data_IF_069647957347
#
_entry.id   IF_069647957347
#
_cell.length_a   1.000
_cell.length_b   1.000
_cell.length_c   1.000
_cell.angle_alpha   90.00
_cell.angle_beta   90.00
_cell.angle_gamma   90.00
#
_symmetry.space_group_name_H-M   'P 1'
#
loop_
_entity.id
_entity.type
_entity.pdbx_description
1 polymer ?
#
# COMPACT_ATOMS: atom_id res chain seq x y z
N UNK A 1 33.21 -8.14 -12.89
CA UNK A 1 33.19 -8.58 -11.59
C UNK A 1 32.09 -8.23 -10.79
N UNK A 2 30.62 -9.15 -11.42
CA UNK A 2 29.44 -9.31 -10.77
C UNK A 2 29.95 -8.74 -9.42
N UNK A 3 29.21 -7.38 -8.91
CA UNK A 3 29.20 -7.29 -7.48
C UNK A 3 28.34 -8.09 -6.79
N UNK A 4 28.24 -9.00 -5.51
CA UNK A 4 27.23 -10.17 -4.67
C UNK A 4 26.40 -9.29 -4.46
N UNK A 5 25.16 -10.10 -4.13
CA UNK A 5 24.12 -9.19 -3.58
C UNK A 5 24.25 -9.25 -1.89
N UNK A 6 25.69 -9.80 -1.49
CA UNK A 6 25.88 -9.41 -0.01
C UNK A 6 26.93 -8.32 0.08
N UNK A 7 27.60 -8.24 -1.03
CA UNK A 7 28.65 -6.74 -0.79
C UNK A 7 27.73 -5.17 -1.14
N UNK A 8 26.49 -5.55 -2.26
CA UNK A 8 25.68 -4.48 -2.60
C UNK A 8 24.80 -4.15 -1.10
N UNK A 9 24.21 -4.99 -0.30
CA UNK A 9 23.49 -4.88 0.97
C UNK A 9 24.90 -4.51 1.95
N UNK A 10 25.70 -4.72 1.68
CA UNK A 10 26.91 -4.41 3.16
C UNK A 10 26.94 -2.80 2.79
N UNK A 11 27.19 -2.76 0.98
CA UNK A 11 27.56 -1.18 0.78
C UNK A 11 26.79 -0.15 0.86
N UNK A 12 25.53 -0.26 0.82
CA UNK A 12 24.12 0.04 1.04
C UNK A 12 24.03 0.71 1.96
N UNK A 13 24.42 -0.49 3.20
CA UNK A 13 24.26 -0.33 4.64
C UNK A 13 25.07 0.72 5.12
N UNK A 14 26.09 0.57 4.78
CA UNK A 14 27.47 1.86 4.92
C UNK A 14 27.45 3.11 4.55
N UNK A 15 26.57 3.10 3.56
CA UNK A 15 26.28 4.53 2.88
C UNK A 15 25.28 5.48 3.72
N UNK A 16 23.91 4.34 3.60
CA UNK A 16 22.88 4.93 4.89
C UNK A 16 22.48 5.19 6.43
N UNK A 17 24.03 4.83 6.87
CA UNK A 17 24.13 4.34 8.25
C UNK A 17 23.66 5.79 9.43
N UNK A 18 24.53 6.58 8.40
CA UNK A 18 24.58 8.38 9.26
C UNK A 18 23.12 9.12 8.83
N UNK A 19 22.43 8.70 7.54
CA UNK A 19 21.41 9.43 7.22
C UNK A 19 20.32 9.50 8.03
N UNK A 20 19.97 10.33 9.14
CA UNK A 20 18.83 10.38 9.87
C UNK A 20 18.43 11.66 8.93
N UNK A 21 17.21 12.36 8.76
CA UNK A 21 16.85 13.23 8.40
C UNK A 21 17.46 13.81 6.79
N UNK A 22 18.07 13.02 6.01
CA UNK A 22 19.19 13.81 5.20
C UNK A 22 18.58 13.75 3.67
N UNK A 23 17.36 12.87 3.18
CA UNK A 23 16.98 12.46 2.02
C UNK A 23 15.24 12.85 2.30
N UNK A 24 14.52 12.39 2.67
CA UNK A 24 12.94 12.78 3.08
C UNK A 24 12.73 12.34 4.35
N UNK A 25 13.21 11.37 4.96
CA UNK A 25 12.61 10.37 6.35
C UNK A 25 13.24 10.97 7.31
N UNK A 26 11.72 11.51 8.11
CA UNK A 26 11.94 11.14 9.99
C UNK A 26 12.66 9.70 10.83
N UNK A 27 12.71 8.92 10.20
CA UNK A 27 13.62 7.52 10.59
C UNK A 27 15.00 7.05 10.01
N UNK A 28 15.47 6.33 10.74
CA UNK A 28 17.17 6.21 10.18
C UNK A 28 16.41 4.88 8.86
N UNK A 29 17.72 5.02 8.00
CA UNK A 29 16.86 3.92 6.93
C UNK A 29 17.52 2.58 7.16
N UNK A 30 16.36 1.76 6.77
CA UNK A 30 16.71 0.48 6.68
C UNK A 30 17.23 -0.22 5.67
N UNK A 31 17.78 -1.26 5.18
CA UNK A 31 18.46 -2.12 4.14
C UNK A 31 17.22 -2.90 3.72
N UNK A 32 16.52 -3.28 2.81
CA UNK A 32 15.54 -4.04 2.55
C UNK A 32 16.18 -4.66 1.48
N UNK A 33 15.34 -6.18 1.13
CA UNK A 33 15.34 -7.06 -0.38
C UNK A 33 14.70 -8.09 -0.42
N UNK A 34 14.49 -8.49 -1.59
CA UNK A 34 13.94 -9.37 -1.51
C UNK A 34 14.74 -10.50 -2.43
N UNK A 35 14.62 -12.17 -2.38
CA UNK A 35 15.45 -12.55 -3.00
C UNK A 35 14.75 -13.85 -4.24
N UNK A 36 14.77 -13.28 -5.17
CA UNK A 36 13.99 -14.06 -6.23
C UNK A 36 14.22 -15.63 -5.81
N UNK A 37 15.76 -16.11 -6.37
CA UNK A 37 15.48 -17.49 -6.16
C UNK A 37 14.92 -18.17 -4.70
N UNK A 38 14.87 -17.76 -3.64
CA UNK A 38 14.11 -18.07 -2.42
C UNK A 38 12.68 -17.48 -2.33
N UNK A 39 12.49 -16.31 -3.13
CA UNK A 39 11.01 -15.56 -2.76
C UNK A 39 9.93 -16.28 -4.50
N UNK A 40 10.49 -16.33 -4.82
CA UNK A 40 10.41 -16.13 -6.55
C UNK A 40 10.37 -14.79 -7.37
N UNK A 41 9.92 -14.32 -8.25
CA UNK A 41 9.32 -13.62 -9.25
C UNK A 41 9.51 -12.25 -7.98
N UNK A 42 9.97 -10.93 -8.60
CA UNK A 42 9.32 -9.81 -7.39
C UNK A 42 7.93 -9.72 -7.34
N UNK A 43 7.06 -9.63 -6.70
CA UNK A 43 5.18 -8.96 -6.96
C UNK A 43 5.42 -7.80 -5.75
N UNK A 44 4.55 -7.04 -6.32
CA UNK A 44 4.25 -5.65 -4.88
C UNK A 44 3.38 -6.46 -3.78
N UNK A 45 2.28 -7.27 -4.32
CA UNK A 45 1.28 -8.27 -3.40
C UNK A 45 2.33 -8.77 -2.16
N UNK A 46 3.00 -9.72 -3.24
CA UNK A 46 4.46 -10.16 -2.18
C UNK A 46 4.78 -9.51 -1.26
N UNK A 47 5.12 -8.64 -1.91
CA UNK A 47 6.19 -7.40 -0.93
C UNK A 47 6.17 -6.94 0.03
N UNK A 48 4.60 -6.48 -0.16
CA UNK A 48 3.39 -5.78 1.12
C UNK A 48 2.74 -7.11 1.93
N UNK A 49 2.31 -8.01 1.64
CA UNK A 49 2.36 -9.48 2.32
C UNK A 49 3.36 -9.54 3.04
N UNK A 50 4.78 -9.90 2.83
CA UNK A 50 6.00 -10.01 3.38
C UNK A 50 6.38 -8.84 4.50
N UNK A 51 5.45 -7.82 4.09
CA UNK A 51 6.15 -6.64 4.93
C UNK A 51 4.79 -6.63 5.80
N UNK A 52 4.17 -7.27 5.74
CA UNK A 52 2.82 -7.70 6.69
C UNK A 52 1.92 -6.00 6.70
N UNK A 53 1.94 -5.37 5.56
CA UNK A 53 1.20 -4.29 5.21
C UNK A 53 -0.31 -4.61 4.31
N UNK A 54 0.13 -5.54 3.32
CA UNK A 54 -1.16 -6.83 3.52
C UNK A 54 -1.24 -8.38 4.11
N UNK A 55 -2.59 -8.24 4.21
CA UNK A 55 -3.06 -9.38 5.51
C UNK A 55 -4.05 -10.29 4.57
N UNK A 56 -3.84 -11.30 4.05
CA UNK A 56 -5.13 -12.52 3.46
C UNK A 56 -5.93 -12.97 4.76
N UNK A 57 -7.32 -12.56 4.60
CA UNK A 57 -8.19 -13.11 5.54
C UNK A 57 -9.27 -14.09 5.05
N UNK A 58 -9.28 -15.15 6.15
CA UNK A 58 -10.65 -16.08 5.38
C UNK A 58 -11.83 -15.30 5.81
N UNK A 59 -13.00 -15.67 5.27
CA UNK A 59 -14.28 -14.46 4.95
C UNK A 59 -15.05 -14.99 6.01
N UNK A 60 -14.83 -15.70 6.68
CA UNK A 60 -15.75 -15.98 8.10
C UNK A 60 -15.47 -14.88 8.77
N UNK A 61 -13.95 -14.97 9.34
CA UNK A 61 -12.79 -14.26 10.01
C UNK A 61 -13.37 -12.52 10.19
N UNK A 62 -13.38 -12.61 8.30
CA UNK A 62 -13.47 -10.98 7.84
C UNK A 62 -14.67 -10.13 8.86
N UNK A 63 -15.62 -11.10 8.09
CA UNK A 63 -17.25 -10.94 8.58
C UNK A 63 -17.70 -10.57 10.11
N UNK A 64 -16.60 -11.52 11.13
CA UNK A 64 -16.87 -11.65 12.46
C UNK A 64 -16.29 -10.20 12.81
N UNK A 65 -14.86 -9.91 12.35
CA UNK A 65 -13.77 -9.02 13.75
C UNK A 65 -14.30 -7.63 12.66
N UNK A 66 -14.84 -7.60 11.56
CA UNK A 66 -16.12 -6.44 11.15
C UNK A 66 -16.51 -5.46 12.00
N UNK A 67 -16.01 -4.50 12.82
CA UNK A 67 -17.41 -4.14 13.97
C UNK A 67 -18.03 -3.05 13.03
N UNK A 68 -18.91 -3.68 11.81
CA UNK A 68 -19.89 -2.99 11.18
C UNK A 68 -21.44 -2.91 11.68
N UNK A 69 -22.35 -2.51 11.31
CA UNK A 69 -23.60 -2.64 11.53
C UNK A 69 -23.98 -3.95 10.78
N UNK A 70 -25.45 -4.78 11.81
CA UNK A 70 -25.85 -5.41 11.41
C UNK A 70 -26.17 -6.31 9.81
N UNK A 71 -26.50 -4.31 9.16
CA UNK A 71 -27.10 -4.97 8.00
C UNK A 71 -25.68 -4.41 6.93
N UNK A 72 -24.55 -4.18 6.92
CA UNK A 72 -23.76 -3.95 6.30
C UNK A 72 -22.81 -4.92 6.40
N UNK A 73 -22.92 -5.89 7.65
CA UNK A 73 -22.13 -7.04 7.33
C UNK A 73 -23.11 -8.51 6.81
N UNK A 74 -23.99 -8.42 6.73
CA UNK A 74 -25.34 -9.58 6.36
C UNK A 74 -25.02 -9.18 4.50
N UNK A 75 -24.76 -8.10 4.26
CA UNK A 75 -24.97 -7.43 3.08
C UNK A 75 -23.39 -7.80 2.50
N UNK A 76 -22.14 -7.63 3.02
CA UNK A 76 -21.31 -8.30 3.15
C UNK A 76 -20.82 -9.82 2.61
N UNK A 77 -21.74 -10.39 3.63
CA UNK A 77 -21.65 -11.74 3.99
C UNK A 77 -22.28 -12.34 2.65
N UNK A 78 -23.77 -11.68 1.90
CA UNK A 78 -24.48 -12.12 0.97
C UNK A 78 -23.67 -12.28 -0.44
N UNK A 79 -23.06 -10.78 -0.48
CA UNK A 79 -22.83 -10.42 -1.77
C UNK A 79 -21.25 -11.32 -1.81
N UNK A 80 -20.39 -11.67 -0.81
CA UNK A 80 -19.48 -12.49 -1.17
C UNK A 80 -19.71 -13.87 -1.13
N UNK A 81 -20.81 -14.72 -0.84
CA UNK A 81 -21.20 -15.79 -1.09
C UNK A 81 -21.71 -16.37 -2.39
N UNK A 82 -22.20 -14.84 -2.96
CA UNK A 82 -22.71 -15.41 -4.29
C UNK A 82 -20.91 -15.09 -5.12
N UNK A 83 -19.91 -14.82 -4.66
CA UNK A 83 -19.04 -14.10 -5.27
C UNK A 83 -17.67 -15.63 -4.94
N UNK A 84 -18.09 -16.46 -3.61
CA UNK A 84 -17.33 -17.17 -3.09
C UNK A 84 -16.64 -18.47 -4.23
N UNK A 85 -17.55 -18.78 -4.93
CA UNK A 85 -17.45 -19.34 -6.45
C UNK A 85 -16.24 -18.79 -7.83
N UNK A 86 -15.89 -17.47 -7.30
CA UNK A 86 -15.48 -16.93 -8.19
C UNK A 86 -13.61 -16.21 -7.59
N UNK A 87 -13.32 -17.26 -7.02
CA UNK A 87 -12.30 -17.45 -6.11
C UNK A 87 -11.53 -15.69 -5.37
N UNK A 88 -12.26 -15.73 -4.38
CA UNK A 88 -12.61 -14.55 -4.03
C UNK A 88 -11.44 -14.69 -2.72
N UNK A 89 -10.77 -13.49 -2.69
CA UNK A 89 -9.54 -13.29 -1.52
C UNK A 89 -9.86 -11.74 -0.96
N UNK A 90 -10.16 -11.68 -0.18
CA UNK A 90 -9.99 -10.91 1.38
C UNK A 90 -8.67 -11.02 1.52
N UNK A 91 -8.38 -9.25 1.63
CA UNK A 91 -7.14 -8.57 2.30
C UNK A 91 -7.65 -7.61 3.13
N UNK A 92 -6.45 -7.45 4.21
CA UNK A 92 -6.55 -6.00 4.89
C UNK A 92 -4.99 -5.24 4.64
N UNK A 93 -5.01 -3.82 4.17
CA UNK A 93 -4.40 -3.15 4.53
C UNK A 93 -3.79 -2.86 5.74
N UNK A 94 -3.13 -3.04 6.47
CA UNK A 94 -2.84 -2.76 8.34
C UNK A 94 -1.95 -1.19 8.19
N UNK A 95 -2.43 -0.76 9.11
CA UNK A 95 -1.83 0.77 9.13
C UNK A 95 -0.40 0.21 10.30
N UNK A 96 0.91 1.14 10.28
CA UNK A 96 1.27 1.23 11.54
C UNK A 96 1.29 1.97 12.61
N UNK A 97 1.69 1.35 13.52
CA UNK A 97 1.19 2.04 15.32
C UNK A 97 2.31 3.37 15.13
N UNK A 98 1.29 4.32 15.24
CA UNK A 98 2.03 5.78 15.79
C UNK A 98 2.64 6.15 16.70
N UNK A 99 3.78 6.31 16.36
CA UNK A 99 5.01 6.98 17.96
C UNK A 99 4.78 7.18 18.89
N UNK A 100 5.00 6.57 20.25
CA UNK A 100 4.41 7.19 21.27
C UNK A 100 4.16 8.26 21.71
N UNK A 101 5.08 9.25 20.74
CA UNK A 101 5.43 10.75 21.17
C UNK A 101 3.97 11.36 20.64
N UNK A 102 3.21 11.08 19.69
CA UNK A 102 2.01 11.41 19.21
C UNK A 102 0.84 10.87 20.19
N UNK A 103 0.91 9.96 20.84
CA UNK A 103 -0.35 9.24 21.66
C UNK A 103 -0.56 10.43 22.69
N UNK A 104 0.32 11.88 23.08
CA UNK A 104 -0.05 12.74 23.77
C UNK A 104 -1.09 13.73 23.12
N UNK A 105 -1.78 13.26 22.06
CA UNK A 105 -2.79 14.57 21.27
C UNK A 105 -3.84 13.43 21.67
N UNK A 106 -4.85 15.04 21.80
CA UNK A 106 -6.26 15.03 22.67
C UNK A 106 -7.18 13.28 21.74
N UNK A 107 -6.96 12.48 20.65
CA UNK A 107 -7.31 12.30 19.64
C UNK A 107 -7.48 10.34 19.70
N UNK A 108 -6.82 10.39 20.84
CA UNK A 108 -6.57 8.77 21.06
C UNK A 108 -7.21 7.86 22.14
N UNK A 109 -8.45 7.31 21.74
CA UNK A 109 -9.13 6.28 22.39
C UNK A 109 -8.37 5.22 23.20
N UNK A 110 -8.70 4.50 24.48
CA UNK A 110 -8.30 3.31 24.91
C UNK A 110 -8.31 1.74 23.91
N UNK A 111 -7.13 1.31 23.89
CA UNK A 111 -6.85 0.29 23.16
C UNK A 111 -8.46 -1.04 23.21
N UNK A 112 -8.24 -0.87 21.86
CA UNK A 112 -9.76 -1.72 21.06
C UNK A 112 -9.10 -2.91 21.21
N UNK A 113 -9.67 -3.67 20.47
CA UNK A 113 -8.83 -5.12 19.39
C UNK A 113 -8.21 -4.26 18.24
N UNK A 114 -6.79 -5.51 17.91
CA UNK A 114 -5.99 -4.83 16.91
C UNK A 114 -6.74 -4.72 15.89
N UNK A 115 -6.83 -3.71 15.15
CA UNK A 115 -7.65 -3.14 13.85
C UNK A 115 -7.27 -4.08 12.70
N UNK A 116 -8.17 -4.47 12.07
CA UNK A 116 -8.69 -5.34 11.18
C UNK A 116 -7.65 -4.61 9.53
N UNK A 117 -7.53 -3.47 9.66
CA UNK A 117 -6.42 -3.24 8.39
C UNK A 117 -8.01 -2.55 7.83
N UNK A 118 -7.77 -1.92 6.55
CA UNK A 118 -8.75 -1.36 5.38
C UNK A 118 -9.30 -2.60 4.39
N UNK A 119 -10.12 -3.23 4.54
CA UNK A 119 -10.23 -3.75 3.36
C UNK A 119 -9.93 -3.78 1.79
N UNK A 120 -9.48 -4.98 1.35
CA UNK A 120 -9.15 -4.92 -0.23
C UNK A 120 -9.62 -6.08 -0.78
N UNK A 121 -10.92 -5.94 -1.32
CA UNK A 121 -11.47 -7.40 -2.20
C UNK A 121 -11.30 -7.62 -3.31
N UNK A 122 -10.67 -8.90 -4.10
CA UNK A 122 -10.20 -8.62 -5.19
C UNK A 122 -11.18 -10.43 -5.38
N UNK A 123 -11.58 -10.73 -7.00
CA UNK A 123 -12.36 -12.11 -7.38
C UNK A 123 -12.00 -12.09 -8.54
N UNK A 124 -12.12 -13.08 -9.22
CA UNK A 124 -12.04 -13.40 -10.75
C UNK A 124 -12.88 -12.86 -11.63
N UNK A 125 -13.40 -12.08 -12.22
CA UNK A 125 -14.23 -11.71 -13.13
C UNK A 125 -14.98 -12.36 -14.42
N UNK A 126 -16.23 -13.09 -14.60
CA UNK A 126 -16.68 -13.74 -15.64
C UNK A 126 -16.24 -13.73 -17.02
N UNK A 127 -15.94 -12.28 -17.23
CA UNK A 127 -15.51 -12.16 -18.71
C UNK A 127 -13.36 -12.66 -18.80
N UNK A 128 -13.23 -12.88 -17.73
CA UNK A 128 -11.86 -13.11 -17.42
C UNK A 128 -11.16 -11.83 -16.71
N UNK A 129 -10.10 -11.87 -16.42
CA UNK A 129 -9.44 -11.07 -15.61
C UNK A 129 -9.91 -11.09 -14.24
N UNK A 130 -9.56 -10.13 -13.37
CA UNK A 130 -9.96 -9.49 -11.99
C UNK A 130 -10.79 -8.26 -11.64
N UNK A 131 -11.56 -8.61 -10.43
CA UNK A 131 -12.12 -6.97 -10.13
C UNK A 131 -11.68 -7.10 -8.83
N UNK A 132 -11.38 -5.73 -8.32
CA UNK A 132 -11.60 -5.74 -6.91
C UNK A 132 -12.31 -4.20 -6.51
N UNK A 133 -12.41 -4.03 -5.37
CA UNK A 133 -13.12 -3.17 -4.83
C UNK A 133 -11.99 -2.74 -3.12
N UNK A 134 -11.62 -1.44 -2.76
CA UNK A 134 -11.06 -0.76 -1.73
C UNK A 134 -11.53 0.44 -1.09
N UNK A 135 -11.50 0.59 0.15
CA UNK A 135 -12.21 1.56 0.79
C UNK A 135 -10.63 2.84 0.82
N UNK A 136 -11.64 3.92 0.06
CA UNK A 136 -10.26 5.34 0.03
C UNK A 136 -10.12 5.47 1.18
N UNK A 137 -9.04 6.24 0.76
CA UNK A 137 -8.44 7.43 1.90
C UNK A 137 -9.26 8.48 1.58
N UNK A 138 -9.65 9.66 2.95
CA UNK A 138 -9.68 10.91 2.90
C UNK A 138 -11.19 11.12 1.35
N UNK A 139 -12.14 11.06 1.73
CA UNK A 139 -13.30 11.44 0.86
C UNK A 139 -13.05 12.86 1.22
N UNK A 140 -13.33 13.83 -0.26
CA UNK A 140 -13.65 14.76 0.09
C UNK A 140 -15.16 14.64 0.41
N UNK A 141 -16.03 16.06 0.59
CA UNK A 141 -17.54 15.92 1.05
C UNK A 141 -18.56 15.99 0.33
N UNK A 142 -17.79 16.34 -0.94
CA UNK A 142 -18.39 16.31 -2.71
C UNK A 142 -18.07 15.43 -3.51
N UNK A 143 -17.32 14.23 -3.02
CA UNK A 143 -17.14 12.92 -3.79
C UNK A 143 -17.77 12.25 -4.09
N UNK A 144 -17.80 11.60 -4.40
CA UNK A 144 -18.57 10.14 -4.78
C UNK A 144 -18.37 9.19 -4.10
N UNK A 145 -19.44 8.49 -3.91
CA UNK A 145 -19.70 7.42 -2.42
C UNK A 145 -18.71 5.99 -3.43
N UNK A 146 -18.83 6.40 -4.78
CA UNK A 146 -18.09 5.28 -5.86
C UNK A 146 -16.80 6.13 -6.81
N UNK A 147 -16.07 5.75 -6.91
CA UNK A 147 -15.56 6.30 -8.03
C UNK A 147 -14.29 5.32 -8.47
N UNK A 148 -14.18 4.84 -9.82
CA UNK A 148 -14.03 3.83 -10.94
C UNK A 148 -12.52 4.44 -11.59
N UNK A 149 -11.99 3.33 -12.15
CA UNK A 149 -10.77 3.67 -12.95
C UNK A 149 -11.39 3.84 -14.06
N UNK A 150 -9.92 4.44 -15.09
CA UNK A 150 -11.14 4.78 -16.06
C UNK A 150 -10.92 3.65 -17.21
N UNK A 151 -9.90 3.03 -17.08
CA UNK A 151 -10.43 1.82 -17.99
C UNK A 151 -11.77 0.68 -17.82
N UNK A 152 -12.23 0.88 -16.27
CA UNK A 152 -13.60 0.39 -16.07
C UNK A 152 -14.78 1.14 -16.32
N UNK A 153 -14.87 2.30 -16.26
CA UNK A 153 -15.76 3.67 -16.95
C UNK A 153 -15.42 2.91 -18.34
N UNK A 154 -14.58 2.90 -19.14
CA UNK A 154 -14.85 2.60 -20.81
C UNK A 154 -15.43 0.86 -20.94
N UNK A 155 -14.96 -0.10 -19.90
CA UNK A 155 -15.06 -1.40 -20.06
C UNK A 155 -16.48 -1.92 -19.61
N UNK A 156 -16.95 -0.70 -18.59
CA UNK A 156 -18.56 -0.79 -18.87
C UNK A 156 -19.20 -1.62 -17.45
N UNK A 157 -18.90 -1.88 -15.82
CA UNK A 157 -19.31 -2.89 -14.73
C UNK A 157 -20.75 -2.43 -14.80
N UNK A 158 -21.67 -3.62 -14.70
CA UNK A 158 -22.81 -4.26 -14.48
C UNK A 158 -23.09 -3.09 -13.11
N UNK A 159 -24.17 -1.97 -13.61
CA UNK A 159 -24.52 -1.46 -12.45
C UNK A 159 -25.22 -1.63 -11.62
N UNK A 160 -25.89 -3.07 -10.98
CA UNK A 160 -25.63 -3.61 -9.86
C UNK A 160 -24.84 -3.68 -8.82
N UNK A 161 -23.63 -3.98 -9.76
CA UNK A 161 -21.90 -4.10 -9.00
C UNK A 161 -21.70 -2.48 -8.20
N UNK A 162 -21.43 -1.74 -9.58
CA UNK A 162 -21.51 0.03 -8.85
C UNK A 162 -22.44 0.50 -7.28
N UNK A 163 -23.83 -0.23 -8.11
CA UNK A 163 -25.11 -0.02 -7.06
C UNK A 163 -24.95 -0.85 -5.42
N UNK A 164 -24.20 -1.73 -5.36
CA UNK A 164 -24.10 -2.51 -4.37
C UNK A 164 -23.16 -1.64 -3.35
N UNK A 165 -21.74 -1.26 -3.81
CA UNK A 165 -20.30 -0.39 -3.36
C UNK A 165 -21.04 0.71 -3.06
N UNK A 166 -21.53 1.50 -3.75
CA UNK A 166 -22.47 2.63 -3.13
C UNK A 166 -23.35 2.63 -2.01
N UNK A 167 -24.01 1.40 -1.67
CA UNK A 167 -25.02 1.06 -1.08
C UNK A 167 -24.41 0.55 0.58
N UNK A 168 -23.42 0.00 0.30
CA UNK A 168 -22.42 -0.23 1.47
C UNK A 168 -21.71 0.84 2.61
N UNK A 169 -22.53 1.26 3.54
CA UNK A 169 -21.36 2.33 4.73
C UNK A 169 -20.89 0.93 5.72
N UNK A 170 -19.82 1.06 5.12
CA UNK A 170 -18.42 0.48 5.50
C UNK A 170 -17.75 1.99 6.43
N UNK A 171 -17.42 1.30 7.67
CA UNK A 171 -16.62 2.53 7.99
C UNK A 171 -15.42 1.40 9.30
N UNK A 172 -14.02 2.17 8.76
CA UNK A 172 -13.37 1.55 9.65
C UNK A 172 -12.55 2.51 10.60
N UNK A 173 -12.83 1.97 12.10
CA UNK A 173 -12.28 2.56 12.91
C UNK A 173 -11.16 1.66 13.64
N UNK A 174 -10.22 1.66 13.70
CA UNK A 174 -9.36 1.33 14.84
C UNK A 174 -8.62 2.87 15.75
N UNK A 175 -7.70 2.03 16.55
CA UNK A 175 -7.81 2.85 18.30
C UNK A 175 -6.86 4.14 17.62
N UNK A 176 -6.15 4.50 16.68
CA UNK A 176 -5.48 5.58 15.77
C UNK A 176 -5.47 5.53 13.96
N UNK A 177 -7.15 5.37 13.63
CA UNK A 177 -7.51 5.35 12.55
C UNK A 177 -9.24 5.29 12.06
N UNK A 178 -8.98 6.42 11.64
CA UNK A 178 -10.53 6.36 11.72
C UNK A 178 -10.73 5.85 10.33
N UNK A 179 -11.02 5.46 8.80
CA UNK A 179 -11.30 5.36 7.32
C UNK A 179 -12.80 5.71 7.19
N UNK A 180 -13.60 6.80 6.65
CA UNK A 180 -14.63 6.23 6.49
C UNK A 180 -14.78 7.23 5.12
N UNK A 181 -15.37 6.47 4.10
CA UNK A 181 -15.13 6.74 2.68
C UNK A 181 -15.93 6.32 1.30
N UNK A 182 -16.04 6.41 0.47
CA UNK A 182 -16.39 6.09 -0.80
C UNK A 182 -15.24 4.97 -0.90
N UNK A 183 -15.87 3.99 -2.06
CA UNK A 183 -15.06 2.65 -2.71
C UNK A 183 -14.65 2.71 -4.00
N UNK A 184 -12.95 2.54 -4.23
CA UNK A 184 -12.38 2.95 -5.46
C UNK A 184 -12.64 1.65 -5.92
N UNK A 185 -12.88 1.16 -7.35
CA UNK A 185 -13.31 0.11 -7.79
C UNK A 185 -12.37 -0.37 -9.25
N UNK A 186 -11.77 -1.37 -9.29
CA UNK A 186 -10.83 -1.39 -10.61
C UNK A 186 -10.63 -2.60 -11.37
N UNK A 187 -10.16 -2.68 -12.37
CA UNK A 187 -10.03 -4.06 -13.24
C UNK A 187 -8.88 -4.46 -13.42
N UNK A 188 -8.44 -5.14 -13.67
CA UNK A 188 -7.00 -5.74 -14.50
C UNK A 188 -6.67 -7.23 -14.79
N UNK A 189 -6.34 -7.53 -15.54
CA UNK A 189 -6.02 -9.05 -15.86
C UNK A 189 -5.39 -9.72 -15.32
N UNK A 190 -4.66 -9.26 -13.93
CA UNK A 190 -3.88 -10.06 -13.06
C UNK A 190 -4.10 -9.45 -11.43
N UNK A 191 -3.99 -10.24 -10.70
CA UNK A 191 -3.61 -9.65 -9.38
C UNK A 191 -2.67 -8.72 -8.84
N UNK A 192 -1.70 -8.88 -9.24
CA UNK A 192 -0.62 -8.14 -8.64
C UNK A 192 -0.76 -6.31 -9.43
N UNK A 193 -1.04 -6.34 -10.64
CA UNK A 193 -1.64 -5.12 -11.36
C UNK A 193 -3.13 -4.63 -10.69
N UNK A 194 -3.80 -5.38 -10.35
CA UNK A 194 -5.25 -5.08 -9.32
C UNK A 194 -4.76 -4.28 -8.47
N UNK A 195 -4.56 -4.95 -7.44
CA UNK A 195 -3.73 -4.90 -6.31
C UNK A 195 -3.15 -3.56 -5.94
N UNK A 196 -2.57 -2.87 -6.98
CA UNK A 196 -1.86 -2.10 -7.56
C UNK A 196 -2.67 -0.87 -7.57
N UNK A 197 -3.15 -0.98 -8.50
CA UNK A 197 -4.27 0.10 -9.18
C UNK A 197 -5.38 0.51 -8.05
N UNK A 198 -5.78 -0.38 -7.36
CA UNK A 198 -6.61 -0.29 -6.15
C UNK A 198 -6.07 0.63 -5.10
N UNK A 199 -5.04 0.31 -4.78
CA UNK A 199 -3.75 0.79 -3.60
C UNK A 199 -3.51 2.03 -4.31
N UNK A 200 -3.32 2.37 -5.52
CA UNK A 200 -3.31 3.60 -6.20
C UNK A 200 -4.15 5.01 -6.39
N UNK A 201 -5.14 3.94 -6.71
CA UNK A 201 -6.54 4.75 -6.89
C UNK A 201 -7.18 5.18 -5.37
N UNK A 202 -6.97 4.52 -4.66
CA UNK A 202 -7.58 4.85 -3.32
C UNK A 202 -6.85 5.47 -2.20
N UNK A 203 -5.57 6.06 -3.22
CA UNK A 203 -4.39 7.13 -2.19
C UNK A 203 -3.38 5.95 -1.19
N UNK A 204 -3.69 5.09 -0.99
CA UNK A 204 -2.77 4.36 -0.19
C UNK A 204 -1.21 4.34 -0.53
N UNK A 205 -1.22 4.07 -2.07
CA UNK A 205 0.20 3.68 -2.88
C UNK A 205 0.41 4.89 -3.52
N UNK A 206 1.55 5.45 -4.04
CA UNK A 206 2.21 6.22 -5.04
C UNK A 206 3.79 5.60 -5.25
N UNK A 207 3.82 5.59 -6.48
CA UNK A 207 5.11 5.46 -6.96
C UNK A 207 5.22 6.45 -7.74
N UNK A 208 6.78 6.79 -7.71
CA UNK A 208 7.53 7.85 -8.40
C UNK A 208 9.15 7.37 -8.48
N UNK A 209 9.80 8.54 -9.49
CA UNK A 209 11.33 8.26 -9.57
C UNK A 209 12.00 8.57 -8.73
N UNK A 210 13.19 7.81 -8.64
CA UNK A 210 14.10 8.19 -7.17
C UNK A 210 14.60 9.65 -7.65
N UNK A 211 14.96 10.59 -8.67
CA UNK A 211 15.09 11.50 -8.63
C UNK A 211 14.25 12.52 -7.90
N UNK A 212 12.42 12.37 -8.45
CA UNK A 212 11.85 13.20 -7.85
C UNK A 212 11.67 12.97 -6.47
N UNK A 213 11.80 11.99 -6.05
CA UNK A 213 11.52 11.56 -4.72
C UNK A 213 12.71 12.49 -3.73
N UNK A 214 14.08 12.09 -4.07
CA UNK A 214 15.16 12.87 -3.39
C UNK A 214 14.97 14.05 -3.60
N UNK A 215 14.32 14.52 -4.59
CA UNK A 215 13.97 15.79 -5.17
C UNK A 215 15.58 16.58 -5.90
N UNK A 216 16.16 15.88 -6.64
CA UNK A 216 17.65 16.40 -6.73
C UNK A 216 18.02 17.41 -8.17
N UNK A 217 16.30 17.33 -8.31
CA UNK A 217 16.93 19.00 -9.86
C UNK A 217 16.92 19.97 -8.82
N UNK A 218 16.37 20.51 -7.43
CA UNK A 218 16.71 21.36 -6.97
C UNK A 218 17.52 21.10 -5.59
N UNK A 219 18.92 20.67 -5.84
CA UNK A 219 20.33 20.11 -5.11
C UNK A 219 20.70 20.40 -5.83
N UNK A 220 22.22 20.73 -4.97
CA UNK A 220 23.82 20.67 -5.70
C UNK A 220 24.13 19.33 -5.90
N UNK A 221 24.68 18.84 -6.64
CA UNK A 221 25.27 17.86 -7.45
C UNK A 221 26.45 16.74 -6.44
N UNK A 222 26.75 18.08 -5.07
CA UNK A 222 27.36 17.54 -4.39
C UNK A 222 26.54 17.04 -2.51
N UNK A 223 25.18 17.29 -2.97
CA UNK A 223 24.52 16.80 -1.88
C UNK A 223 24.64 15.17 -1.82
N UNK A 224 23.93 14.42 -0.17
CA UNK A 224 24.30 12.91 -0.66
C UNK A 224 22.93 12.73 -0.69
N UNK A 225 22.03 13.52 -1.33
CA UNK A 225 20.89 12.75 -2.26
C UNK A 225 21.67 12.24 -3.80
N UNK A 226 22.23 13.24 -4.44
CA UNK A 226 23.18 12.39 -5.24
C UNK A 226 24.25 11.25 -5.20
N UNK A 227 24.63 11.20 -3.89
CA UNK A 227 25.27 9.83 -3.78
C UNK A 227 24.53 9.26 -3.81
N UNK A 228 23.40 8.78 -2.89
CA UNK A 228 22.31 7.36 -3.04
C UNK A 228 21.94 7.08 -4.22
N UNK A 229 21.46 8.34 -5.37
CA UNK A 229 20.75 7.94 -6.91
C UNK A 229 22.44 8.03 -7.87
N UNK A 230 23.48 7.96 -7.42
CA UNK A 230 24.56 7.48 -8.12
C UNK A 230 24.92 5.69 -7.78
N UNK A 231 24.28 5.65 -6.54
CA UNK A 231 24.84 4.34 -6.28
C UNK A 231 23.93 3.46 -6.42
N UNK A 232 22.34 4.00 -6.74
CA UNK A 232 21.06 2.71 -7.53
C UNK A 232 21.47 2.81 -8.86
N UNK A 233 21.73 4.07 -9.43
CA UNK A 233 22.16 4.13 -11.11
C UNK A 233 23.33 3.24 -11.70
N UNK A 234 24.41 3.16 -10.67
CA UNK A 234 25.51 2.06 -10.89
C UNK A 234 25.52 0.67 -11.02
N UNK A 235 24.54 -0.12 -9.74
CA UNK A 235 24.41 -1.09 -9.17
C UNK A 235 23.15 -2.16 -9.51
N UNK A 236 21.86 -0.80 -10.04
CA UNK A 236 20.57 -1.51 -9.79
C UNK A 236 19.58 -0.88 -11.20
N UNK A 237 19.35 -1.90 -11.96
CA UNK A 237 18.31 -1.47 -13.17
C UNK A 237 16.67 -1.23 -11.97
N UNK A 238 15.89 -0.60 -12.61
CA UNK A 238 14.39 -0.86 -12.81
C UNK A 238 14.02 0.42 -11.23
N UNK A 239 14.88 1.32 -10.99
CA UNK A 239 14.72 1.75 -9.43
C UNK A 239 13.21 2.67 -9.49
N UNK A 240 12.87 2.71 -8.46
CA UNK A 240 11.26 2.87 -8.50
C UNK A 240 11.26 3.25 -6.69
N UNK A 241 10.38 4.04 -6.40
CA UNK A 241 10.55 4.59 -4.99
C UNK A 241 8.88 4.54 -4.76
N UNK A 242 8.16 3.42 -4.33
CA UNK A 242 7.17 2.97 -3.54
C UNK A 242 7.15 3.44 -2.58
N UNK A 243 5.73 4.42 -2.16
CA UNK A 243 5.42 5.11 -1.24
C UNK A 243 4.34 5.09 -0.44
N UNK A 244 3.91 3.82 0.39
CA UNK A 244 2.80 3.87 0.90
C UNK A 244 1.64 5.12 2.34
N UNK A 245 1.03 5.53 2.12
CA UNK A 245 0.65 6.29 2.34
C UNK A 245 -0.02 6.42 3.56
N UNK A 246 -0.46 6.74 4.83
CA UNK A 246 -1.54 6.57 5.58
C UNK A 246 -1.89 8.57 5.82
N UNK A 247 -3.37 8.80 5.79
CA UNK A 247 -3.74 9.81 6.23
C UNK A 247 -4.87 9.46 7.23
N UNK A 248 -4.49 10.43 8.50
CA UNK A 248 -5.51 10.39 9.80
C UNK A 248 -5.41 11.46 10.12
N UNK A 249 -6.99 12.12 10.27
CA UNK A 249 -6.91 13.40 11.59
C UNK A 249 -6.23 14.71 10.83
N UNK A 250 -5.68 14.53 9.55
CA UNK A 250 -5.20 16.20 9.29
C UNK A 250 -3.59 15.92 9.22
N UNK A 251 -3.04 14.42 9.90
CA UNK A 251 -1.52 14.27 9.50
C UNK A 251 -1.39 13.29 8.69
N UNK A 252 0.03 12.93 8.74
CA UNK A 252 0.38 12.07 7.27
C UNK A 252 0.98 11.37 7.84
N UNK A 253 1.28 10.28 7.29
CA UNK A 253 2.63 9.11 7.86
C UNK A 253 2.84 8.35 6.57
N UNK A 254 4.34 8.13 6.64
CA UNK A 254 4.32 7.51 4.69
C UNK A 254 5.58 6.58 5.28
N UNK A 255 5.65 5.49 4.66
CA UNK A 255 6.64 4.71 4.84
C UNK A 255 7.10 4.41 3.22
N UNK A 256 8.18 4.47 3.06
CA UNK A 256 8.86 4.72 1.80
C UNK A 256 9.92 3.51 1.15
N UNK A 257 9.68 2.95 0.47
CA UNK A 257 10.23 1.85 -0.24
C UNK A 257 11.47 2.51 -1.29
N UNK A 258 12.15 2.66 -1.13
CA UNK A 258 12.91 2.74 -2.61
C UNK A 258 13.50 1.85 -2.97
N UNK A 259 13.75 1.47 -4.14
CA UNK A 259 14.02 -0.46 -4.52
C UNK A 259 14.18 -0.46 -5.91
N UNK A 260 15.58 -1.32 -6.27
CA UNK A 260 15.75 -1.20 -7.69
C UNK A 260 16.14 -2.94 -7.62
N UNK A 261 16.38 -3.30 -8.92
CA UNK A 261 16.88 -4.39 -9.49
C UNK A 261 18.27 -4.79 -9.66
N UNK A 262 18.78 -6.22 -8.95
CA UNK A 262 20.06 -6.34 -9.43
C UNK A 262 20.00 -7.07 -10.88
N UNK A 263 21.16 -7.12 -11.40
CA UNK A 263 21.17 -8.50 -12.92
C UNK A 263 20.76 -9.94 -12.58
N UNK A 264 21.07 -10.07 -11.48
CA UNK A 264 20.18 -11.69 -11.24
C UNK A 264 18.39 -11.50 -10.58
N UNK A 265 17.86 -10.53 -10.58
CA UNK A 265 16.99 -10.07 -10.64
C UNK A 265 16.44 -9.86 -9.06
N UNK A 266 17.04 -9.72 -7.78
CA UNK A 266 16.66 -9.73 -6.81
C UNK A 266 16.64 -8.37 -6.49
N UNK A 267 15.45 -7.77 -5.71
CA UNK A 267 15.61 -6.34 -5.04
C UNK A 267 15.88 -6.27 -3.84
N UNK A 268 16.92 -4.74 -4.51
CA UNK A 268 17.34 -4.34 -3.03
C UNK A 268 17.39 -3.05 -2.96
N UNK A 269 17.07 -2.47 -1.80
CA UNK A 269 17.00 -1.06 -1.28
C UNK A 269 16.90 -1.03 0.01
N UNK A 270 16.43 0.34 -0.13
CA UNK A 270 16.32 1.07 1.24
C UNK A 270 14.76 1.35 1.71
N UNK A 271 14.02 1.20 3.05
CA UNK A 271 12.90 1.64 3.93
C UNK A 271 13.29 2.95 4.71
N UNK A 272 12.11 3.95 4.49
CA UNK A 272 12.69 5.00 5.56
C UNK A 272 10.69 5.34 5.91
N UNK A 273 10.39 6.29 6.60
CA UNK A 273 9.35 6.32 7.13
C UNK A 273 9.55 7.98 7.18
N UNK A 274 8.32 9.11 6.79
CA UNK A 274 8.14 10.41 7.03
C UNK A 274 6.90 10.36 7.55
N UNK A 275 6.75 11.82 8.26
CA UNK A 275 5.24 11.92 8.75
C UNK A 275 4.96 13.58 8.55
N UNK A 276 4.20 14.41 8.60
CA UNK A 276 3.75 15.39 9.32
C UNK A 276 2.62 15.57 10.11
N UNK A 277 2.81 16.25 11.07
CA UNK A 277 1.89 16.87 12.37
C UNK A 277 1.84 18.41 11.82
#
# INVERSE_FOLDING_TARGET
METSWSSLKKSLRRLSKDWVYSLVGDEAYGVIGWNAGKKGPFTLTGWLTKRRALRTRPTEDFAEAAEQSVATTTALKNYLSEKDGAELTIRTFGFPKLPVRLRSGQFFGKSGPPGLGVPLFTFAHPDGGRFGAVLRQNRRPDSSAVALSDDLRDAGLPGSEVAFWEALDYRFSDDEWTVSGGWWLDFAEDEDTLVERLLTGAGYLKKQSLSAFLNLDNLPEDAEEWTLARFFEANLTDTEVVTLRYFCAGESWFVHYLMGQTPSGDMLGLQTVSFTF
#
